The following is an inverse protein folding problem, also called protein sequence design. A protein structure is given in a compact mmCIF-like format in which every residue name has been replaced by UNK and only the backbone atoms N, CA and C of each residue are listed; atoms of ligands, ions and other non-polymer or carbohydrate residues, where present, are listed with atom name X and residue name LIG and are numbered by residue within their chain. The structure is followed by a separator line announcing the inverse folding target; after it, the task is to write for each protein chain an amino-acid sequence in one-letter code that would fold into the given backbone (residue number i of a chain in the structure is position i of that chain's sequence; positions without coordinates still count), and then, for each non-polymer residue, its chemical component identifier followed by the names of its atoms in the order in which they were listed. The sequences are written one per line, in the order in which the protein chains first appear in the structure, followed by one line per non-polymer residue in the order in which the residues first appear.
data_IF_861770487280
#
_entry.id   IF_861770487280
#
_cell.length_a   1.000
_cell.length_b   1.000
_cell.length_c   1.000
_cell.angle_alpha   90.00
_cell.angle_beta   90.00
_cell.angle_gamma   90.00
#
_symmetry.space_group_name_H-M   'P 1'
#
loop_
_entity.id
_entity.type
_entity.pdbx_description
1 polymer ?
#
# COMPACT_ATOMS: atom_id res chain seq x y z
N UNK A 1 15.32 36.58 -21.46
CA UNK A 1 13.97 36.21 -20.33
C UNK A 1 14.17 34.40 -20.89
N UNK A 2 15.00 33.46 -19.83
CA UNK A 2 15.20 32.41 -19.97
C UNK A 2 14.21 32.16 -19.33
N UNK A 3 12.87 31.17 -18.97
CA UNK A 3 12.11 30.80 -18.22
C UNK A 3 12.80 29.44 -18.09
N UNK A 4 13.55 29.17 -17.27
CA UNK A 4 13.53 27.42 -16.93
C UNK A 4 13.21 27.11 -16.17
N UNK A 5 13.06 25.83 -16.96
CA UNK A 5 11.73 24.69 -16.78
C UNK A 5 12.36 24.26 -15.38
N UNK A 6 11.33 24.47 -14.28
CA UNK A 6 11.18 23.60 -13.24
C UNK A 6 10.69 22.43 -13.51
N UNK A 7 11.54 21.30 -13.60
CA UNK A 7 11.20 19.92 -13.84
C UNK A 7 12.47 18.98 -13.51
N UNK A 8 13.00 19.61 -12.72
CA UNK A 8 14.41 18.79 -12.45
C UNK A 8 14.48 17.76 -10.87
N UNK A 9 13.39 18.40 -9.60
CA UNK A 9 13.67 17.58 -9.00
C UNK A 9 12.34 17.43 -8.29
N UNK A 10 11.42 16.60 -8.85
CA UNK A 10 10.03 15.85 -7.97
C UNK A 10 11.25 15.26 -7.25
N UNK A 11 11.56 15.25 -6.00
CA UNK A 11 11.84 14.12 -4.79
C UNK A 11 10.38 13.18 -5.04
N UNK A 12 10.97 11.86 -5.47
CA UNK A 12 9.70 10.94 -5.70
C UNK A 12 9.63 10.49 -3.88
N UNK A 13 8.42 11.41 -3.25
CA UNK A 13 8.38 10.88 -1.60
C UNK A 13 7.82 9.13 -2.01
N UNK A 14 8.93 8.80 -1.67
CA UNK A 14 8.99 7.51 -1.37
C UNK A 14 8.62 7.54 0.19
N UNK A 15 7.05 7.91 0.70
CA UNK A 15 6.78 7.61 1.85
C UNK A 15 6.32 6.06 1.96
N UNK A 16 6.96 4.99 2.83
CA UNK A 16 6.88 3.84 2.87
C UNK A 16 6.40 3.68 4.72
N UNK A 17 4.75 3.69 4.34
CA UNK A 17 4.33 3.87 5.94
C UNK A 17 4.25 2.21 5.88
N UNK A 18 5.18 1.45 7.10
CA UNK A 18 4.85 0.36 7.24
C UNK A 18 3.78 -0.43 7.83
N UNK A 19 2.64 0.39 8.68
CA UNK A 19 1.88 0.01 9.64
C UNK A 19 0.59 0.20 8.43
N UNK A 20 0.85 0.63 7.33
CA UNK A 20 -0.57 0.32 6.41
C UNK A 20 -0.57 -1.00 5.59
N UNK A 21 -1.22 -1.97 5.85
CA UNK A 21 -1.00 -3.33 5.09
C UNK A 21 -2.77 -3.01 3.82
N UNK A 22 -2.30 -3.39 2.81
CA UNK A 22 -3.04 -2.82 1.57
C UNK A 22 -3.27 -4.64 1.40
N UNK A 23 -4.57 -5.25 1.07
CA UNK A 23 -4.88 -6.33 0.27
C UNK A 23 -4.45 -6.46 -0.79
N UNK A 24 -3.50 -7.10 -1.11
CA UNK A 24 -3.30 -7.58 -2.59
C UNK A 24 -4.22 -8.18 -3.34
N UNK A 25 -5.21 -8.58 -3.04
CA UNK A 25 -6.58 -8.83 -4.05
C UNK A 25 -7.46 -7.45 -4.78
N UNK A 26 -7.54 -6.83 -3.60
CA UNK A 26 -8.83 -5.71 -3.60
C UNK A 26 -8.06 -3.96 -3.42
N UNK A 27 -6.97 -3.81 -3.03
CA UNK A 27 -6.19 -2.95 -2.95
C UNK A 27 -6.85 -2.11 -1.70
N UNK A 28 -7.63 -2.46 -0.69
CA UNK A 28 -8.25 -2.06 0.20
C UNK A 28 -7.26 -2.21 1.58
N UNK A 29 -7.31 -0.82 2.52
CA UNK A 29 -6.48 -1.48 3.34
C UNK A 29 -7.14 -2.16 4.80
N UNK A 30 -8.31 -2.33 4.50
CA UNK A 30 -8.96 -3.23 5.98
C UNK A 30 -8.61 -4.80 5.84
N UNK A 31 -7.32 -4.91 6.55
CA UNK A 31 -7.05 -6.04 6.25
C UNK A 31 -6.62 -6.40 7.83
N UNK A 32 -6.69 -7.59 8.49
CA UNK A 32 -6.34 -8.39 9.78
C UNK A 32 -5.77 -9.33 9.15
N UNK A 33 -4.37 -9.76 10.60
CA UNK A 33 -4.04 -10.68 10.79
C UNK A 33 -4.48 -11.15 11.79
N UNK A 34 -4.88 -13.04 11.48
CA UNK A 34 -4.88 -13.94 12.39
C UNK A 34 -4.14 -14.44 13.13
N UNK A 35 -4.00 -15.47 14.04
CA UNK A 35 -2.48 -15.86 13.79
C UNK A 35 -1.90 -17.32 13.07
N UNK A 36 -3.47 -17.38 12.03
CA UNK A 36 -2.75 -18.56 11.38
C UNK A 36 -3.15 -17.89 9.85
N UNK A 37 -3.26 -16.37 10.11
CA UNK A 37 -3.54 -15.97 8.65
C UNK A 37 -4.09 -14.65 8.30
N UNK A 38 -4.47 -14.25 7.56
CA UNK A 38 -4.69 -13.00 7.16
C UNK A 38 -6.34 -13.02 6.22
N UNK A 39 -6.42 -12.03 6.47
CA UNK A 39 -8.61 -11.63 5.66
C UNK A 39 -8.46 -10.19 5.76
N UNK A 40 -9.41 -9.78 4.53
CA UNK A 40 -9.65 -9.08 4.03
C UNK A 40 -10.96 -8.86 4.02
N UNK A 41 -11.45 -7.45 5.30
CA UNK A 41 -12.72 -6.98 5.54
C UNK A 41 -13.52 -7.23 3.83
N UNK A 42 -13.39 -6.56 3.19
CA UNK A 42 -14.21 -5.83 2.02
C UNK A 42 -14.33 -6.62 0.75
N UNK A 43 -13.21 -7.62 0.78
CA UNK A 43 -13.33 -8.45 -0.64
C UNK A 43 -13.07 -9.97 0.22
N UNK A 44 -13.66 -10.52 1.64
CA UNK A 44 -13.41 -11.33 1.96
C UNK A 44 -12.30 -12.50 1.76
N UNK A 45 -11.24 -12.18 0.75
CA UNK A 45 -10.16 -13.21 0.60
C UNK A 45 -9.80 -13.17 2.05
N UNK A 46 -9.28 -14.90 2.28
CA UNK A 46 -8.76 -15.44 3.49
C UNK A 46 -7.06 -16.17 2.67
N UNK A 47 -5.86 -15.32 3.20
CA UNK A 47 -4.87 -16.26 2.86
C UNK A 47 -4.60 -17.10 4.64
N UNK A 48 -4.29 -18.18 4.16
CA UNK A 48 -3.58 -18.98 5.45
C UNK A 48 -2.06 -19.20 5.19
N UNK A 49 -1.69 -19.17 6.53
CA UNK A 49 0.21 -19.36 6.87
C UNK A 49 -0.03 -20.63 6.86
N UNK A 50 0.72 -21.60 5.16
CA UNK A 50 1.23 -22.58 5.63
C UNK A 50 2.56 -23.38 6.39
#
# INVERSE_FOLDING_TARGET
MKQELIQKNKPELKIKNKNIKICINCGNSKVDSHEFGISCEDCGILLWRV
#
